data_IF_489527609454
#
_entry.id   IF_489527609454
#
_cell.length_a   1.000
_cell.length_b   1.000
_cell.length_c   1.000
_cell.angle_alpha   90.00
_cell.angle_beta   90.00
_cell.angle_gamma   90.00
#
_symmetry.space_group_name_H-M   'P 1'
#
loop_
_entity.id
_entity.type
_entity.pdbx_description
1 polymer ?
#
# COMPACT_ATOMS: atom_id res chain seq x y z
N UNK A 1 0.62 -32.62 10.99
CA UNK A 1 1.58 -32.39 10.35
C UNK A 1 0.47 -31.35 9.20
N UNK A 2 0.03 -31.09 9.14
CA UNK A 2 -0.67 -30.43 8.64
C UNK A 2 -0.91 -29.22 8.69
N UNK A 3 -0.64 -29.35 10.40
CA UNK A 3 -0.81 -27.69 10.82
C UNK A 3 0.11 -26.86 10.94
N UNK A 4 1.14 -28.06 9.69
CA UNK A 4 2.18 -26.53 9.28
C UNK A 4 1.79 -25.61 8.16
N UNK A 5 1.17 -26.49 7.60
CA UNK A 5 0.33 -25.32 6.81
C UNK A 5 -0.30 -24.21 6.91
N UNK A 6 -1.40 -24.00 8.24
CA UNK A 6 -1.71 -23.59 8.89
C UNK A 6 -0.34 -22.22 9.22
N UNK A 7 0.50 -22.84 9.35
CA UNK A 7 1.51 -21.94 10.39
C UNK A 7 2.18 -21.18 8.67
N UNK A 8 2.43 -22.03 7.98
CA UNK A 8 2.93 -21.33 6.54
C UNK A 8 2.02 -20.03 6.66
N UNK A 9 0.76 -20.09 6.28
CA UNK A 9 0.02 -19.50 5.51
C UNK A 9 0.18 -18.10 6.90
N UNK A 10 -0.19 -18.36 8.07
CA UNK A 10 0.20 -16.93 8.67
C UNK A 10 1.50 -16.68 9.03
N UNK A 11 2.60 -17.00 8.69
CA UNK A 11 3.99 -16.72 8.24
C UNK A 11 4.49 -15.88 7.49
N UNK A 12 4.50 -14.89 7.39
CA UNK A 12 5.05 -14.21 6.15
C UNK A 12 6.57 -13.61 6.19
N UNK A 13 7.40 -13.89 5.01
CA UNK A 13 8.72 -13.81 5.30
C UNK A 13 9.05 -12.70 5.01
N UNK A 14 10.06 -12.03 5.47
CA UNK A 14 10.66 -10.61 5.62
C UNK A 14 11.47 -10.40 5.08
N UNK A 15 12.37 -9.62 5.03
CA UNK A 15 11.76 -8.26 4.37
C UNK A 15 10.89 -8.96 3.39
N UNK A 16 9.48 -8.56 2.48
CA UNK A 16 8.72 -8.44 2.02
C UNK A 16 8.36 -7.24 0.80
N UNK A 17 8.03 -7.73 -0.32
CA UNK A 17 7.34 -6.55 -1.46
C UNK A 17 5.76 -6.86 -0.44
N UNK A 18 5.04 -5.81 -0.50
CA UNK A 18 3.65 -5.30 0.13
C UNK A 18 2.92 -4.72 -1.08
N UNK A 19 1.76 -4.95 -1.20
CA UNK A 19 1.20 -3.73 -2.62
C UNK A 19 0.10 -3.28 -1.28
N UNK A 20 -0.07 -2.23 -1.53
CA UNK A 20 -1.16 -1.44 -0.67
C UNK A 20 -2.03 -0.89 -2.35
N UNK A 21 -3.29 -1.00 -2.39
CA UNK A 21 -4.64 -0.17 -3.40
C UNK A 21 -4.89 1.39 -2.44
N UNK A 22 -4.11 2.09 -3.48
CA UNK A 22 -4.59 3.44 -3.13
C UNK A 22 -5.32 4.27 -3.56
N UNK A 23 -6.42 4.65 -3.26
CA UNK A 23 -7.53 5.45 -4.17
C UNK A 23 -7.52 7.21 -3.60
N UNK A 24 -7.29 8.15 -4.30
CA UNK A 24 -7.44 9.34 -4.41
C UNK A 24 -7.91 10.10 -5.63
N UNK A 25 -8.57 11.50 -5.50
CA UNK A 25 -8.64 12.15 -6.82
C UNK A 25 -7.95 12.64 -7.64
N UNK A 26 -6.90 12.85 -7.29
CA UNK A 26 -6.09 13.52 -7.95
C UNK A 26 -4.26 12.48 -8.02
N UNK A 27 -3.92 12.42 -8.90
CA UNK A 27 -2.65 11.86 -9.26
C UNK A 27 -1.25 12.57 -8.51
N UNK A 28 -1.61 13.43 -8.73
CA UNK A 28 0.07 14.17 -7.96
C UNK A 28 -0.33 14.41 -6.87
N UNK A 29 -1.10 14.67 -6.29
CA UNK A 29 -1.66 14.25 -4.68
C UNK A 29 -1.44 13.10 -3.94
N UNK A 30 -2.16 12.15 -5.08
CA UNK A 30 -1.50 10.44 -4.15
C UNK A 30 -0.02 10.09 -4.17
N UNK A 31 0.53 10.67 -5.35
CA UNK A 31 1.70 10.69 -5.79
C UNK A 31 2.52 11.26 -4.35
N UNK A 32 2.12 12.50 -4.31
CA UNK A 32 2.78 13.37 -3.23
C UNK A 32 3.24 13.01 -1.58
N UNK A 33 1.66 12.29 -1.40
CA UNK A 33 1.02 11.57 -0.23
C UNK A 33 1.82 10.61 0.12
N UNK A 34 2.03 9.35 -1.45
CA UNK A 34 3.11 8.49 -1.16
C UNK A 34 4.14 8.87 -0.68
N UNK A 35 4.93 9.58 -1.52
CA UNK A 35 6.19 9.78 -1.36
C UNK A 35 6.55 10.53 0.10
N UNK A 36 5.31 10.99 0.43
CA UNK A 36 5.81 11.79 1.69
C UNK A 36 6.21 10.70 2.81
N UNK A 37 4.92 10.02 2.59
CA UNK A 37 4.56 8.61 3.76
C UNK A 37 6.11 7.50 3.77
N UNK A 38 6.12 7.21 2.36
CA UNK A 38 7.45 6.28 1.96
C UNK A 38 8.48 6.51 2.37
N UNK A 39 9.21 7.70 2.20
CA UNK A 39 10.41 8.77 1.62
C UNK A 39 11.46 7.38 1.70
N UNK A 40 12.19 6.83 2.62
CA UNK A 40 13.69 6.08 1.80
C UNK A 40 12.93 4.92 1.49
N UNK A 41 12.50 4.47 1.78
CA UNK A 41 11.84 3.18 1.40
C UNK A 41 11.81 2.91 -0.21
N UNK A 42 12.20 1.47 -1.11
CA UNK A 42 12.20 1.52 -2.01
C UNK A 42 10.62 0.94 -2.07
N UNK A 43 9.89 1.96 -3.70
CA UNK A 43 8.63 1.45 -3.52
C UNK A 43 8.56 1.88 -5.18
N UNK A 44 6.85 0.96 -5.50
CA UNK A 44 6.40 1.65 -7.32
C UNK A 44 5.40 1.93 -7.11
N UNK A 45 4.70 2.73 -7.82
CA UNK A 45 3.51 3.03 -8.33
C UNK A 45 3.39 2.66 -9.64
N UNK A 46 2.03 2.16 -9.33
CA UNK A 46 1.48 1.43 -10.90
C UNK A 46 -0.12 2.31 -11.24
N UNK A 47 -0.29 3.11 -12.01
CA UNK A 47 -1.89 3.03 -12.04
C UNK A 47 -2.08 1.94 -12.65
N UNK A 48 -3.55 1.83 -11.77
CA UNK A 48 -4.78 0.92 -11.57
C UNK A 48 -6.03 1.55 -12.69
N UNK A 49 -6.94 1.16 -12.70
CA UNK A 49 -8.07 1.19 -14.05
C UNK A 49 -8.89 2.61 -12.59
N UNK A 50 -8.94 3.67 -13.73
CA UNK A 50 -9.65 4.97 -13.20
C UNK A 50 -11.10 4.43 -13.03
N UNK A 51 -11.99 4.66 -12.21
CA UNK A 51 -13.32 4.46 -11.92
C UNK A 51 -14.16 5.30 -13.12
N UNK A 52 -15.28 4.56 -13.69
CA UNK A 52 -15.69 5.21 -14.78
C UNK A 52 -16.23 6.62 -15.04
N UNK A 53 -16.60 7.18 -13.60
CA UNK A 53 -16.89 8.35 -13.31
C UNK A 53 -15.64 9.22 -13.44
N UNK A 54 -14.53 8.89 -13.28
CA UNK A 54 -13.58 9.88 -13.58
C UNK A 54 -13.16 9.79 -12.39
N UNK A 55 -14.43 9.99 -11.08
CA UNK A 55 -13.81 10.51 -9.92
C UNK A 55 -12.88 10.29 -8.68
N UNK A 56 -12.44 8.98 -9.21
CA UNK A 56 -11.87 8.73 -8.30
C UNK A 56 -10.36 7.89 -9.16
N UNK A 57 -8.96 8.33 -8.48
CA UNK A 57 -8.18 7.49 -9.29
C UNK A 57 -7.23 6.19 -8.13
N UNK A 58 -6.93 5.20 -9.02
CA UNK A 58 -6.38 3.87 -8.09
C UNK A 58 -5.31 3.73 -8.49
N UNK A 59 -4.17 3.39 -7.59
CA UNK A 59 -2.90 2.92 -8.08
C UNK A 59 -2.67 1.74 -6.78
N UNK A 60 -1.51 0.76 -7.53
CA UNK A 60 -1.33 -0.21 -6.62
C UNK A 60 0.57 0.41 -6.30
N UNK A 61 0.48 0.36 -4.97
CA UNK A 61 1.93 0.98 -4.62
C UNK A 61 2.64 0.01 -4.09
N UNK A 62 3.96 -0.36 -4.52
CA UNK A 62 3.94 -2.21 -4.00
C UNK A 62 5.51 -1.47 -2.85
N UNK A 63 5.70 -1.63 -1.69
CA UNK A 63 6.71 -1.43 -1.01
C UNK A 63 6.97 -2.24 -0.40
N UNK A 64 8.62 -2.43 -0.28
CA UNK A 64 9.36 -3.34 0.85
C UNK A 64 8.89 -2.84 2.34
N UNK A 65 8.73 -4.14 2.98
CA UNK A 65 8.57 -4.05 4.06
C UNK A 65 9.67 -4.97 4.95
N UNK A 66 9.87 -4.29 6.22
CA UNK A 66 10.91 -4.96 7.23
C UNK A 66 10.12 -6.01 8.18
N UNK A 67 8.56 -5.58 8.86
CA UNK A 67 8.42 -6.50 9.18
C UNK A 67 6.76 -6.28 9.00
N UNK A 68 5.75 -6.67 10.49
CA UNK A 68 4.65 -6.37 10.26
C UNK A 68 4.07 -5.19 10.71
N UNK A 69 4.99 -5.33 11.52
CA UNK A 69 4.54 -3.74 12.25
C UNK A 69 5.06 -2.43 11.31
N UNK A 70 6.05 -2.42 10.46
CA UNK A 70 6.13 -1.46 9.31
C UNK A 70 5.04 -1.48 8.56
N UNK A 71 4.67 -2.66 8.02
CA UNK A 71 3.84 -2.96 6.98
C UNK A 71 2.38 -2.11 7.66
N UNK A 72 2.01 -2.40 8.94
CA UNK A 72 0.43 -1.67 10.01
C UNK A 72 0.85 -0.51 9.61
N UNK A 73 2.16 0.22 10.07
CA UNK A 73 2.51 1.65 10.13
C UNK A 73 2.37 2.57 8.83
N UNK A 74 2.54 1.55 7.77
CA UNK A 74 2.50 2.46 6.73
C UNK A 74 0.79 2.41 6.28
N UNK A 75 0.39 1.30 6.02
CA UNK A 75 -1.25 1.10 5.98
C UNK A 75 -2.08 2.29 7.03
N UNK A 76 -1.57 2.57 7.97
CA UNK A 76 -2.48 3.71 8.93
C UNK A 76 -1.69 5.28 8.43
N UNK A 77 -0.79 5.23 7.92
CA UNK A 77 -0.05 6.41 7.55
C UNK A 77 -1.08 6.76 6.15
N UNK A 78 -1.33 5.61 5.05
CA UNK A 78 -1.68 6.09 4.10
C UNK A 78 -3.33 6.43 4.33
N UNK A 79 -3.85 5.88 5.03
CA UNK A 79 -5.51 5.61 5.63
C UNK A 79 -5.44 6.96 6.00
N UNK A 80 -4.87 7.73 7.06
CA UNK A 80 -4.89 8.90 7.81
C UNK A 80 -4.93 10.24 6.97
N UNK A 81 -3.74 10.12 5.82
CA UNK A 81 -3.49 11.30 5.18
C UNK A 81 -4.61 11.65 3.83
N UNK A 82 -4.53 13.12 4.36
CA UNK A 82 -5.67 13.84 3.16
C UNK A 82 -5.59 13.84 2.65
N UNK A 83 -4.47 13.29 1.25
CA UNK A 83 -4.20 13.40 -0.27
C UNK A 83 -4.79 12.02 -0.47
N UNK A 84 -5.24 10.85 0.32
CA UNK A 84 -5.64 9.82 0.19
C UNK A 84 -7.09 9.31 0.74
N UNK A 85 -8.09 9.03 -0.56
CA UNK A 85 -9.14 9.00 0.63
C UNK A 85 -9.80 7.28 0.88
N UNK A 86 -9.08 6.42 0.09
CA UNK A 86 -9.08 5.57 0.58
C UNK A 86 -8.03 3.93 0.36
N UNK A 87 -7.78 3.37 0.86
CA UNK A 87 -6.23 2.62 1.24
C UNK A 87 -6.97 1.10 1.46
N UNK A 88 -6.55 -0.13 0.92
CA UNK A 88 -6.86 -1.76 0.69
C UNK A 88 -5.27 -1.96 1.04
#
# INVERSE_FOLDING_TARGET
MIDNRDSEEASIDYPCEWVYKVIGHNKETVHNAIADIIQDREYQINDSNASKTGKYLSFNVAVTVDDEAGRNKIYQALKEHDGIKFVF
#
